data_IF_620334318603
#
_entry.id   IF_620334318603
#
_cell.length_a   1.000
_cell.length_b   1.000
_cell.length_c   1.000
_cell.angle_alpha   90.00
_cell.angle_beta   90.00
_cell.angle_gamma   90.00
#
_symmetry.space_group_name_H-M   'P 1'
#
loop_
_entity.id
_entity.type
_entity.pdbx_description
1 polymer ?
#
# COMPACT_ATOMS: atom_id res chain seq x y z
N UNK A 1 10.86 22.35 6.71
CA UNK A 1 9.32 22.77 7.09
C UNK A 1 8.94 23.90 6.76
N UNK A 2 7.75 24.88 6.61
CA UNK A 2 7.39 25.97 6.54
C UNK A 2 6.65 26.53 7.42
N UNK A 3 6.31 27.62 7.50
CA UNK A 3 5.06 28.20 8.47
C UNK A 3 3.64 27.46 8.23
N UNK A 4 3.49 27.11 6.58
CA UNK A 4 2.12 26.92 6.18
C UNK A 4 2.17 25.02 6.64
N UNK A 5 3.14 24.57 6.83
CA UNK A 5 2.99 23.29 7.55
C UNK A 5 2.50 23.20 8.86
N UNK A 6 2.91 23.81 9.30
CA UNK A 6 2.71 24.34 11.05
C UNK A 6 1.37 24.51 10.97
N UNK A 7 0.61 25.47 10.27
CA UNK A 7 -0.98 25.59 10.19
C UNK A 7 -1.78 24.84 9.67
N UNK A 8 -1.19 23.80 9.39
CA UNK A 8 -1.63 22.89 8.60
C UNK A 8 -1.80 21.80 10.12
N UNK A 9 -0.67 21.08 10.73
CA UNK A 9 -0.45 20.38 11.83
C UNK A 9 -0.85 20.92 13.18
N UNK A 10 -1.16 22.16 13.52
CA UNK A 10 -1.61 23.07 14.55
C UNK A 10 -3.10 22.19 14.32
N UNK A 11 -3.81 22.22 13.17
CA UNK A 11 -5.67 21.77 12.92
C UNK A 11 -6.06 20.26 13.24
N UNK A 12 -4.67 19.35 14.00
CA UNK A 12 -5.06 17.76 14.14
C UNK A 12 -4.52 18.30 15.41
N UNK A 13 -6.27 17.66 16.14
CA UNK A 13 -6.25 17.49 17.42
C UNK A 13 -5.72 16.50 18.24
N UNK A 14 -5.28 15.33 17.18
CA UNK A 14 -5.00 14.33 18.01
C UNK A 14 -3.41 14.65 18.14
N UNK A 15 -2.70 14.33 18.81
CA UNK A 15 -1.09 14.36 19.24
C UNK A 15 -0.64 13.09 18.72
N UNK A 16 -0.61 12.14 18.49
CA UNK A 16 -0.15 11.09 18.15
C UNK A 16 -0.21 11.03 16.30
N UNK A 17 -1.63 11.10 15.79
CA UNK A 17 -1.57 11.75 14.52
C UNK A 17 -0.84 13.07 13.86
N UNK A 18 -0.85 13.93 14.86
CA UNK A 18 -0.03 15.34 14.61
C UNK A 18 1.86 15.16 14.26
N UNK A 19 2.16 14.07 15.45
CA UNK A 19 3.50 13.98 15.74
C UNK A 19 3.80 13.42 14.16
N UNK A 20 3.36 12.46 14.30
CA UNK A 20 3.36 11.37 12.54
C UNK A 20 3.56 12.02 11.39
N UNK A 21 2.30 13.27 11.43
CA UNK A 21 2.71 14.56 9.75
C UNK A 21 3.69 15.34 9.91
N UNK A 22 4.10 15.35 11.16
CA UNK A 22 5.16 16.44 11.51
C UNK A 22 6.23 15.50 11.38
N UNK A 23 7.01 14.33 11.75
CA UNK A 23 8.06 13.54 11.31
C UNK A 23 7.93 13.02 9.60
N UNK A 24 6.93 12.85 8.98
CA UNK A 24 6.78 12.16 8.00
C UNK A 24 7.22 13.50 6.88
N UNK A 25 6.10 14.18 7.01
CA UNK A 25 6.63 15.86 6.17
C UNK A 25 7.94 16.51 6.47
N UNK A 26 8.49 16.62 7.54
CA UNK A 26 10.47 16.91 8.05
C UNK A 26 11.09 15.81 6.90
N UNK A 27 11.07 14.73 7.08
CA UNK A 27 11.37 13.23 6.43
C UNK A 27 11.47 13.28 4.92
N UNK A 28 10.50 13.14 4.54
CA UNK A 28 10.26 12.59 3.11
C UNK A 28 10.16 14.28 2.23
N UNK A 29 10.27 15.77 3.24
CA UNK A 29 10.45 16.72 2.47
C UNK A 29 8.53 17.06 1.84
N UNK A 30 8.05 16.58 2.20
CA UNK A 30 6.97 17.05 1.67
C UNK A 30 6.51 18.51 1.82
N UNK A 31 5.95 19.05 0.85
CA UNK A 31 5.41 20.00 0.40
C UNK A 31 4.03 20.51 1.10
N UNK A 32 3.63 21.84 1.16
CA UNK A 32 2.28 21.38 1.92
C UNK A 32 0.81 20.66 1.19
N UNK A 33 1.04 20.89 -0.11
CA UNK A 33 -0.23 20.32 -0.87
C UNK A 33 0.44 18.84 -0.48
N UNK A 34 1.34 17.87 -0.56
CA UNK A 34 1.74 16.76 0.09
C UNK A 34 1.07 16.39 1.38
N UNK A 35 1.58 17.15 1.91
CA UNK A 35 1.08 16.87 3.28
C UNK A 35 -0.70 17.07 3.44
N UNK A 36 -1.01 18.18 2.74
CA UNK A 36 -2.49 18.06 2.86
C UNK A 36 -3.38 17.02 2.54
N UNK A 37 -3.07 16.43 1.10
CA UNK A 37 -2.54 15.05 0.66
C UNK A 37 -2.92 13.86 1.50
N UNK A 38 -1.97 13.75 2.17
CA UNK A 38 -2.03 12.45 3.10
C UNK A 38 -2.44 12.38 3.94
N UNK A 39 -2.99 13.82 4.70
CA UNK A 39 -3.70 13.95 5.91
C UNK A 39 -5.09 13.86 5.62
N UNK A 40 -5.40 14.15 4.34
CA UNK A 40 -7.01 14.04 3.98
C UNK A 40 -7.36 12.87 3.02
N UNK A 41 -6.13 11.58 3.06
CA UNK A 41 -5.99 10.34 2.79
C UNK A 41 -6.40 9.51 3.66
N UNK A 42 -6.18 10.55 5.01
CA UNK A 42 -5.70 9.51 6.43
C UNK A 42 -5.02 8.37 6.05
N UNK A 43 -3.89 8.87 5.76
CA UNK A 43 -2.55 8.18 6.00
C UNK A 43 -1.98 7.50 7.17
N UNK A 44 -2.07 8.17 8.31
CA UNK A 44 -2.05 7.64 9.46
C UNK A 44 -2.96 5.97 10.02
N UNK A 45 -4.10 6.69 10.01
CA UNK A 45 -5.10 5.56 10.31
C UNK A 45 -4.87 4.16 8.79
N UNK A 46 -4.80 4.47 7.99
CA UNK A 46 -4.63 3.55 6.96
C UNK A 46 -3.13 2.50 7.38
N UNK A 47 -2.19 3.18 7.66
CA UNK A 47 -0.96 2.56 8.30
C UNK A 47 -1.32 1.99 9.55
N UNK A 48 -1.74 2.39 10.53
CA UNK A 48 -2.21 1.98 12.15
C UNK A 48 -2.91 0.71 11.50
N UNK A 49 -4.28 0.31 10.55
CA UNK A 49 -4.74 -0.90 10.26
C UNK A 49 -4.37 -1.88 9.56
N UNK A 50 -3.02 -1.13 8.63
CA UNK A 50 -2.57 -2.24 7.99
C UNK A 50 -1.22 -3.35 9.04
N UNK A 51 -1.34 -2.66 10.39
CA UNK A 51 0.10 -3.35 11.42
C UNK A 51 -0.11 -3.59 12.81
N UNK A 52 0.74 -4.67 13.01
CA UNK A 52 0.44 -4.73 14.76
C UNK A 52 0.42 -3.75 15.38
N UNK A 53 -0.02 -3.67 16.58
CA UNK A 53 -0.54 -2.95 17.37
C UNK A 53 0.90 -2.34 18.37
N UNK A 54 1.98 -2.97 18.24
CA UNK A 54 3.48 -2.22 18.91
C UNK A 54 3.97 -1.45 18.03
N UNK A 55 3.51 -1.46 16.19
CA UNK A 55 3.93 -0.61 15.49
C UNK A 55 3.33 0.55 15.08
N UNK A 56 2.08 0.45 15.59
CA UNK A 56 0.69 1.65 15.67
C UNK A 56 1.62 2.42 16.31
N UNK A 57 1.84 2.48 17.83
CA UNK A 57 2.55 3.04 18.68
C UNK A 57 3.76 3.99 18.35
N UNK A 58 4.56 2.89 17.72
CA UNK A 58 6.35 3.99 16.70
C UNK A 58 5.61 4.61 15.65
N UNK A 59 4.20 4.77 15.16
CA UNK A 59 4.26 5.78 14.01
C UNK A 59 4.21 6.93 14.44
N UNK A 60 4.02 7.57 16.01
CA UNK A 60 4.03 8.18 16.29
C UNK A 60 5.03 9.33 16.48
N UNK A 61 6.51 8.44 17.04
CA UNK A 61 7.37 8.48 17.82
C UNK A 61 8.89 8.43 16.74
N UNK A 62 8.42 7.97 15.59
CA UNK A 62 9.12 7.20 14.77
C UNK A 62 9.06 7.58 13.24
N UNK A 63 7.55 7.67 12.96
CA UNK A 63 7.24 7.95 11.42
C UNK A 63 6.40 6.64 10.93
N UNK A 64 6.67 6.49 9.73
CA UNK A 64 6.79 5.11 9.03
C UNK A 64 7.95 4.49 8.71
N UNK A 65 8.51 3.83 9.43
CA UNK A 65 9.49 3.13 9.24
C UNK A 65 9.69 1.83 8.41
N UNK A 66 10.16 1.85 7.69
CA UNK A 66 10.32 0.20 6.61
C UNK A 66 11.40 -0.56 6.79
N UNK A 67 10.97 -1.75 7.06
CA UNK A 67 11.96 -3.02 7.85
C UNK A 67 11.40 -4.35 7.18
N UNK A 68 9.97 -4.54 6.89
CA UNK A 68 9.86 -5.78 6.36
C UNK A 68 8.49 -5.58 4.91
N UNK A 69 8.54 -6.46 4.17
CA UNK A 69 7.08 -6.52 3.28
C UNK A 69 6.29 -6.21 3.57
N UNK A 70 5.80 -6.40 4.77
CA UNK A 70 4.23 -5.73 5.27
C UNK A 70 4.14 -4.13 5.44
N UNK A 71 5.28 -3.39 6.05
CA UNK A 71 5.09 -1.65 6.14
C UNK A 71 5.49 -1.54 4.78
N UNK A 72 5.40 -1.51 3.39
CA UNK A 72 5.17 -0.96 2.42
C UNK A 72 3.95 -0.84 2.11
N UNK A 73 2.79 -1.82 2.97
CA UNK A 73 1.55 -1.92 2.28
C UNK A 73 0.83 -0.79 2.91
N UNK A 74 -0.58 -0.92 2.18
CA UNK A 74 -1.87 -0.33 2.63
C UNK A 74 -2.75 -0.68 2.45
N UNK A 75 -3.66 -0.58 3.47
CA UNK A 75 -5.39 -0.92 3.13
C UNK A 75 -6.34 0.11 3.77
N UNK A 76 -7.09 0.58 2.52
CA UNK A 76 -6.69 0.53 1.44
C UNK A 76 -5.90 1.40 0.95
N UNK A 77 -5.66 1.21 -0.54
CA UNK A 77 -4.79 2.17 -1.41
C UNK A 77 -5.87 3.49 -1.32
N UNK A 78 -5.58 4.23 -1.43
CA UNK A 78 -6.53 5.53 -2.28
C UNK A 78 -6.28 6.23 -3.19
N UNK A 79 -6.87 5.78 -4.76
CA UNK A 79 -6.50 6.25 -5.93
C UNK A 79 -7.22 7.43 -6.47
N UNK A 80 -7.87 8.73 -5.41
CA UNK A 80 -8.65 9.28 -6.03
C UNK A 80 -8.43 10.22 -6.77
N UNK A 81 -6.64 10.52 -6.99
CA UNK A 81 -6.31 11.69 -8.17
C UNK A 81 -6.38 11.15 -9.31
N UNK A 82 -6.83 9.61 -10.15
CA UNK A 82 -7.01 8.98 -10.81
C UNK A 82 -8.37 9.30 -11.50
N UNK A 83 -9.06 9.96 -11.24
CA UNK A 83 -10.65 10.35 -11.80
C UNK A 83 -11.07 9.62 -12.47
N UNK A 84 -11.50 8.45 -11.85
CA UNK A 84 -11.99 7.41 -12.17
C UNK A 84 -13.37 7.51 -10.82
N UNK A 85 -14.72 7.40 -11.44
CA UNK A 85 -15.45 7.48 -10.70
C UNK A 85 -15.83 5.38 -10.54
N UNK A 86 -16.69 5.17 -9.27
CA UNK A 86 -16.77 3.68 -9.15
C UNK A 86 -18.03 3.20 -9.57
N UNK A 87 -18.57 4.17 -10.23
CA UNK A 87 -20.17 4.29 -11.21
C UNK A 87 -19.64 3.60 -12.65
N UNK A 88 -18.75 4.12 -13.63
CA UNK A 88 -18.30 3.83 -14.83
C UNK A 88 -17.80 2.70 -14.83
N UNK A 89 -18.37 1.58 -15.98
CA UNK A 89 -17.35 0.76 -16.38
C UNK A 89 -16.15 1.11 -17.00
N UNK A 90 -15.27 1.09 -16.18
CA UNK A 90 -13.52 0.58 -16.23
C UNK A 90 -12.94 -0.55 -16.81
N UNK A 91 -12.09 -0.36 -17.42
CA UNK A 91 -10.80 -1.53 -17.15
C UNK A 91 -10.04 -1.50 -16.92
N UNK A 92 -9.20 -2.31 -16.55
CA UNK A 92 -8.16 -2.75 -15.66
C UNK A 92 -6.56 -1.68 -17.06
N UNK A 93 -6.66 -1.68 -17.52
CA UNK A 93 -6.34 -1.12 -18.80
C UNK A 93 -6.46 0.54 -18.51
N UNK A 94 -7.62 0.83 -18.03
CA UNK A 94 -8.20 2.45 -18.09
C UNK A 94 -7.14 3.07 -16.48
N UNK A 95 -7.76 1.66 -15.61
CA UNK A 95 -6.77 2.24 -13.78
C UNK A 95 -5.27 2.25 -14.20
N UNK A 96 -4.41 1.46 -15.19
CA UNK A 96 -3.36 2.08 -15.02
C UNK A 96 -2.69 2.83 -15.85
N UNK A 97 -3.50 3.36 -17.26
CA UNK A 97 -3.04 3.93 -17.54
C UNK A 97 -3.57 5.82 -16.45
N UNK A 98 -4.59 5.91 -15.93
CA UNK A 98 -4.79 6.80 -15.56
C UNK A 98 -3.36 6.89 -13.59
N UNK A 99 -3.06 5.45 -13.60
CA UNK A 99 -1.97 5.31 -12.46
C UNK A 99 -0.63 6.10 -13.04
N UNK A 100 -0.62 5.89 -14.17
CA UNK A 100 1.01 6.29 -14.75
C UNK A 100 0.73 7.56 -15.28
N UNK A 101 -0.13 8.50 -15.81
CA UNK A 101 -0.55 9.43 -15.96
C UNK A 101 -0.52 10.65 -14.84
N UNK A 102 -0.58 9.48 -13.68
CA UNK A 102 -0.52 10.40 -12.34
C UNK A 102 1.08 10.21 -11.67
N UNK A 103 1.88 9.35 -11.83
CA UNK A 103 2.84 8.64 -11.49
C UNK A 103 2.79 9.48 -9.93
N UNK A 104 3.62 10.20 -10.27
CA UNK A 104 3.90 11.24 -9.04
C UNK A 104 3.17 11.20 -7.72
N UNK A 105 1.74 11.26 -8.17
CA UNK A 105 0.69 10.84 -7.00
C UNK A 105 0.61 9.21 -6.45
N UNK A 106 0.79 8.81 -7.75
CA UNK A 106 0.59 7.27 -6.92
C UNK A 106 2.23 7.29 -6.43
N UNK A 107 3.05 7.10 -6.86
CA UNK A 107 4.73 7.01 -5.70
C UNK A 107 4.25 7.75 -4.13
N UNK A 108 3.28 8.93 -4.20
CA UNK A 108 3.29 9.54 -3.14
C UNK A 108 2.26 8.37 -2.42
N UNK A 109 1.52 8.09 -2.91
CA UNK A 109 0.45 6.70 -2.48
C UNK A 109 1.16 5.63 -1.85
N UNK A 110 1.83 5.15 -3.04
CA UNK A 110 3.08 4.01 -2.74
C UNK A 110 3.91 4.14 -1.46
N UNK A 111 4.60 5.65 -1.46
CA UNK A 111 5.32 5.65 -0.04
C UNK A 111 6.68 5.92 -0.18
N UNK A 112 7.98 5.61 0.74
CA UNK A 112 8.88 5.45 0.85
C UNK A 112 9.65 4.55 0.06
N UNK A 113 10.85 4.90 -0.91
CA UNK A 113 11.73 4.24 -1.18
C UNK A 113 11.56 3.19 -2.71
N UNK A 114 10.28 4.04 -2.61
CA UNK A 114 9.68 3.04 -4.08
C UNK A 114 10.26 3.88 -5.61
N UNK A 115 10.37 3.11 -6.42
CA UNK A 115 11.16 3.71 -8.30
C UNK A 115 10.62 3.25 -9.05
N UNK A 116 9.91 3.79 -9.81
CA UNK A 116 9.31 3.00 -11.16
C UNK A 116 10.41 2.46 -11.53
N UNK A 117 9.99 1.32 -12.24
CA UNK A 117 10.86 -0.10 -13.14
C UNK A 117 10.37 0.05 -14.95
N UNK A 118 8.93 -0.67 -14.68
CA UNK A 118 8.52 -0.81 -15.76
C UNK A 118 6.63 -0.92 -15.54
N UNK A 119 6.18 -0.67 -17.29
CA UNK A 119 4.87 -1.16 -17.22
C UNK A 119 4.78 -2.40 -18.42
N UNK A 120 3.03 -3.06 -18.20
CA UNK A 120 3.26 -5.00 -18.75
C UNK A 120 4.56 -5.24 -19.18
N UNK A 121 5.32 -5.51 -18.11
CA UNK A 121 6.70 -5.77 -18.23
C UNK A 121 6.35 -7.32 -18.93
N UNK A 122 6.76 -7.83 -20.35
CA UNK A 122 6.45 -9.11 -20.62
C UNK A 122 7.59 -9.88 -20.12
N UNK A 123 7.59 -11.22 -19.45
CA UNK A 123 8.18 -12.62 -19.82
C UNK A 123 7.51 -13.71 -20.92
N UNK A 124 8.21 -14.45 -21.05
CA UNK A 124 7.69 -15.61 -21.79
C UNK A 124 8.29 -16.94 -20.70
N UNK A 125 7.87 -17.85 -20.90
CA UNK A 125 8.32 -19.16 -20.23
C UNK A 125 7.44 -20.53 -20.87
N UNK A 126 8.67 -21.04 -21.64
CA UNK A 126 8.53 -22.00 -22.80
C UNK A 126 7.47 -21.20 -23.66
N UNK A 127 6.20 -21.57 -24.39
CA UNK A 127 5.37 -21.38 -25.11
C UNK A 127 4.26 -20.21 -24.33
N UNK A 128 4.17 -20.09 -23.46
CA UNK A 128 3.22 -19.35 -22.84
C UNK A 128 3.69 -17.63 -22.37
N UNK A 129 3.29 -16.68 -22.77
CA UNK A 129 3.42 -15.27 -22.69
C UNK A 129 2.84 -14.92 -21.27
N UNK A 130 3.76 -14.15 -20.60
CA UNK A 130 2.79 -13.20 -18.79
C UNK A 130 2.99 -12.06 -19.27
N UNK A 131 2.39 -11.35 -18.63
CA UNK A 131 2.72 -9.63 -18.40
C UNK A 131 2.12 -9.33 -17.02
N UNK A 132 3.27 -8.48 -16.24
CA UNK A 132 3.20 -7.82 -15.00
C UNK A 132 2.57 -6.30 -15.35
N UNK A 133 1.59 -5.80 -14.66
CA UNK A 133 0.74 -4.62 -15.15
C UNK A 133 1.90 -3.40 -14.56
N UNK A 134 2.51 -3.46 -13.56
CA UNK A 134 3.61 -2.33 -12.91
C UNK A 134 4.50 -2.90 -12.11
N UNK A 135 5.62 -2.62 -12.24
CA UNK A 135 7.17 -3.25 -11.43
C UNK A 135 7.71 -1.65 -11.30
N UNK A 136 8.01 -1.88 -9.66
CA UNK A 136 8.54 -1.02 -8.74
C UNK A 136 9.58 -1.94 -8.13
N UNK A 137 11.06 -0.88 -8.18
CA UNK A 137 11.70 -1.46 -7.05
C UNK A 137 11.57 -0.58 -5.70
N UNK A 138 11.84 -1.17 -4.31
CA UNK A 138 11.84 -0.50 -3.26
C UNK A 138 13.32 -0.34 -2.50
N UNK A 139 13.85 0.86 -2.95
CA UNK A 139 15.69 0.82 -2.53
C UNK A 139 15.89 1.01 -1.07
N UNK A 140 14.76 0.57 0.02
CA UNK A 140 14.41 0.39 1.53
C UNK A 140 14.71 -0.89 1.94
N UNK A 141 13.87 -1.70 1.24
CA UNK A 141 13.94 -3.35 1.07
C UNK A 141 14.70 -3.96 0.16
N UNK A 142 15.65 -3.34 -1.01
CA UNK A 142 16.43 -4.09 -1.95
C UNK A 142 15.59 -5.09 -2.68
N UNK A 143 14.27 -4.75 -2.84
CA UNK A 143 13.64 -5.96 -4.29
C UNK A 143 12.69 -5.45 -4.94
N UNK A 144 12.61 -5.75 -5.38
CA UNK A 144 11.55 -5.85 -6.72
C UNK A 144 10.34 -5.74 -6.27
N UNK A 145 9.06 -4.77 -6.50
CA UNK A 145 7.72 -4.72 -6.05
C UNK A 145 6.85 -5.14 -7.62
N UNK A 146 6.00 -6.21 -7.30
CA UNK A 146 5.08 -6.72 -8.83
C UNK A 146 3.72 -5.88 -8.41
N UNK A 147 2.83 -4.95 -9.30
CA UNK A 147 1.36 -4.76 -9.20
C UNK A 147 1.38 -5.43 -10.10
N UNK A 148 0.07 -5.90 -9.73
CA UNK A 148 -1.51 -6.49 -10.77
C UNK A 148 -2.51 -5.80 -10.24
N UNK A 149 -3.16 -5.65 -11.23
CA UNK A 149 -4.42 -4.81 -10.88
C UNK A 149 -5.60 -5.35 -11.61
N UNK A 150 -6.57 -5.48 -10.36
CA UNK A 150 -7.99 -6.06 -10.67
C UNK A 150 -9.20 -4.95 -10.32
N UNK A 151 -10.17 -5.37 -11.47
CA UNK A 151 -11.06 -4.81 -11.42
C UNK A 151 -12.58 -5.66 -10.62
N UNK A 152 -13.13 -5.61 -9.45
CA UNK A 152 -13.88 -6.17 -9.14
C UNK A 152 -13.19 -7.29 -7.57
N UNK A 153 -14.03 -7.91 -7.50
CA UNK A 153 -13.65 -9.15 -6.50
C UNK A 153 -12.18 -10.17 -7.01
N UNK A 154 -11.24 -9.86 -5.74
CA UNK A 154 -10.11 -11.20 -6.44
C UNK A 154 -10.52 -12.35 -6.33
N UNK A 155 -9.97 -13.32 -7.18
CA UNK A 155 -10.15 -14.54 -7.55
C UNK A 155 -8.57 -15.25 -6.65
N UNK A 156 -8.83 -17.04 -7.04
CA UNK A 156 -7.89 -17.67 -6.81
C UNK A 156 -6.43 -17.92 -7.46
N UNK A 157 -7.00 -17.40 -8.69
CA UNK A 157 -6.42 -17.33 -10.12
C UNK A 157 -5.00 -16.23 -9.91
N UNK A 158 -5.92 -15.10 -9.52
CA UNK A 158 -5.33 -13.89 -9.51
C UNK A 158 -3.85 -14.54 -8.88
N UNK A 159 -4.16 -15.06 -7.46
CA UNK A 159 -2.96 -15.56 -6.26
C UNK A 159 -2.16 -16.01 -6.62
N UNK A 160 -2.62 -17.13 -7.99
CA UNK A 160 -1.58 -18.50 -8.05
C UNK A 160 -0.99 -17.70 -9.41
N UNK A 161 -1.63 -16.51 -10.34
CA UNK A 161 -0.58 -15.68 -11.48
C UNK A 161 0.68 -14.96 -10.70
N UNK A 162 0.24 -14.00 -9.52
CA UNK A 162 1.19 -13.31 -8.72
C UNK A 162 2.16 -14.37 -8.24
N UNK A 163 1.75 -15.57 -7.66
CA UNK A 163 2.65 -16.14 -7.13
C UNK A 163 4.03 -16.59 -8.55
N UNK A 164 3.29 -17.03 -9.71
CA UNK A 164 4.54 -17.16 -11.00
C UNK A 164 5.11 -15.80 -11.02
N UNK A 165 4.90 -14.60 -11.26
CA UNK A 165 5.32 -13.92 -11.43
C UNK A 165 6.14 -13.49 -10.64
N UNK A 166 6.12 -13.77 -8.75
CA UNK A 166 7.07 -13.48 -8.27
C UNK A 166 8.42 -14.41 -8.25
N UNK A 167 7.69 -15.70 -8.16
CA UNK A 167 8.89 -16.86 -8.43
C UNK A 167 9.37 -16.48 -9.97
N UNK A 168 9.05 -16.22 -10.68
CA UNK A 168 9.74 -15.73 -12.03
C UNK A 168 10.90 -14.46 -11.30
N UNK A 169 10.79 -13.30 -11.19
CA UNK A 169 11.51 -12.73 -10.57
C UNK A 169 12.58 -13.20 -9.64
N UNK A 170 11.93 -13.90 -8.71
CA UNK A 170 13.09 -14.49 -7.54
C UNK A 170 14.38 -15.44 -8.32
N UNK A 171 13.71 -16.31 -9.22
CA UNK A 171 14.89 -16.82 -10.13
C UNK A 171 15.58 -16.14 -11.03
N UNK A 172 15.37 -15.30 -11.58
CA UNK A 172 15.45 -14.80 -13.00
C UNK A 172 16.09 -13.23 -12.92
N UNK A 173 14.93 -12.79 -12.35
CA UNK A 173 15.43 -11.24 -12.59
C UNK A 173 15.80 -10.45 -11.14
N UNK A 174 15.90 -10.90 -10.17
CA UNK A 174 16.73 -10.76 -9.01
C UNK A 174 18.43 -11.18 -9.09
N UNK A 175 18.96 -9.69 -8.35
CA UNK A 175 20.31 -10.55 -8.14
C UNK A 175 20.29 -11.22 -6.91
N UNK A 176 22.00 -11.84 -5.88
CA UNK A 176 21.73 -12.49 -5.19
C UNK A 176 21.86 -11.08 -4.23
N UNK A 177 22.08 -10.44 -3.92
CA UNK A 177 22.14 -9.62 -3.30
C UNK A 177 20.85 -8.74 -2.70
N UNK A 178 19.69 -9.00 -3.40
CA UNK A 178 18.71 -8.59 -3.41
C UNK A 178 17.44 -9.36 -2.70
N UNK A 179 17.04 -9.09 -1.93
CA UNK A 179 15.99 -9.83 -1.06
C UNK A 179 14.54 -10.14 -1.78
N UNK A 180 13.92 -11.32 -1.34
CA UNK A 180 13.03 -11.50 -2.08
C UNK A 180 11.91 -10.22 -2.85
N UNK A 181 10.96 -10.76 -3.74
CA UNK A 181 10.03 -10.37 -4.73
C UNK A 181 9.08 -9.85 -4.33
N UNK A 182 8.59 -8.78 -3.98
CA UNK A 182 6.59 -8.57 -3.17
C UNK A 182 5.94 -8.75 -4.22
N UNK A 183 4.82 -9.62 -3.94
CA UNK A 183 3.80 -9.66 -5.37
C UNK A 183 2.79 -8.67 -4.26
N UNK A 184 2.12 -7.57 -4.88
CA UNK A 184 0.98 -6.52 -4.28
C UNK A 184 -0.39 -6.85 -5.51
N UNK A 185 -1.91 -7.56 -5.43
CA UNK A 185 -2.74 -7.91 -5.78
C UNK A 185 -3.65 -6.32 -5.34
N UNK A 186 -3.75 -5.29 -6.29
CA UNK A 186 -5.00 -4.36 -6.04
C UNK A 186 -5.99 -4.38 -6.47
N UNK A 187 -7.37 -4.40 -5.36
CA UNK A 187 -8.52 -5.33 -6.51
C UNK A 187 -9.75 -4.11 -5.51
N UNK A 188 -10.60 -3.98 -6.52
CA UNK A 188 -12.03 -3.39 -5.55
C UNK A 188 -12.08 -4.11 -4.27
N UNK A 189 -12.11 -5.25 -4.41
CA UNK A 189 -12.90 -6.43 -3.06
C UNK A 189 -11.77 -7.41 -2.98
N UNK A 190 -11.65 -7.49 -1.51
CA UNK A 190 -10.59 -8.33 -1.16
C UNK A 190 -11.85 -9.54 -0.32
N UNK A 191 -10.98 -10.49 -0.28
CA UNK A 191 -11.40 -11.48 0.60
C UNK A 191 -10.49 -12.46 1.34
N UNK A 192 -10.65 -11.76 2.64
CA UNK A 192 -9.02 -11.92 3.34
C UNK A 192 -9.29 -13.70 3.65
N UNK A 193 -10.13 -14.10 3.85
CA UNK A 193 -10.31 -15.66 3.91
C UNK A 193 -9.77 -16.59 2.98
N UNK A 194 -9.91 -15.89 1.67
CA UNK A 194 -9.82 -16.89 0.92
C UNK A 194 -7.64 -16.25 0.36
N UNK A 195 -7.34 -15.51 0.40
CA UNK A 195 -6.14 -15.03 0.78
C UNK A 195 -5.16 -16.07 1.63
N UNK A 196 -6.19 -15.91 2.73
CA UNK A 196 -5.24 -16.66 3.68
C UNK A 196 -5.39 -18.38 3.76
N UNK A 197 -5.95 -18.86 2.56
CA UNK A 197 -6.18 -20.34 2.42
C UNK A 197 -5.54 -20.55 1.25
N UNK A 198 -5.18 -19.84 1.01
CA UNK A 198 -4.63 -19.95 -1.03
C UNK A 198 -3.04 -19.25 -0.55
N UNK A 199 -2.75 -18.61 0.13
CA UNK A 199 -1.29 -18.23 0.11
C UNK A 199 -0.75 -18.82 1.48
N UNK A 200 0.62 -19.66 1.21
CA UNK A 200 1.42 -20.05 2.22
C UNK A 200 1.92 -18.96 3.14
N UNK A 201 1.73 -18.96 4.64
CA UNK A 201 2.03 -18.30 5.54
C UNK A 201 3.26 -16.98 5.29
N UNK A 202 4.47 -17.56 4.90
CA UNK A 202 5.83 -16.82 4.59
C UNK A 202 6.00 -16.75 2.90
N UNK A 203 4.27 -16.18 2.91
CA UNK A 203 4.41 -15.63 1.10
C UNK A 203 4.77 -14.15 1.13
N UNK A 204 5.49 -13.75 -0.15
CA UNK A 204 5.71 -12.45 0.36
C UNK A 204 4.63 -11.74 -1.18
N UNK A 205 3.69 -12.02 -1.03
CA UNK A 205 1.93 -11.97 -1.78
C UNK A 205 0.90 -11.61 -1.10
N UNK A 206 0.85 -10.21 -1.17
CA UNK A 206 -0.13 -9.41 -0.36
C UNK A 206 -1.22 -9.19 -1.00
N UNK A 207 -3.05 -9.15 -1.13
CA UNK A 207 -3.76 -8.34 -1.37
C UNK A 207 -4.29 -7.39 -1.04
N UNK A 208 -4.54 -6.70 -1.35
CA UNK A 208 -4.88 -4.63 -0.87
C UNK A 208 -6.23 -4.11 -1.49
N UNK A 209 -7.22 -3.74 -0.59
CA UNK A 209 -8.05 -3.19 -1.73
C UNK A 209 -7.52 -1.94 -1.90
N UNK A 210 -8.04 -1.24 -3.10
CA UNK A 210 -8.02 -0.15 -3.60
C UNK A 210 -9.28 1.07 -3.40
N UNK A 211 -9.48 2.47 -3.64
CA UNK A 211 -10.55 3.33 -3.85
C UNK A 211 -10.36 4.25 -4.25
N UNK A 212 -11.51 4.41 -5.15
CA UNK A 212 -11.05 5.80 -6.20
C UNK A 212 -11.82 6.94 -5.60
N UNK A 213 -11.70 7.07 -4.32
CA UNK A 213 -12.18 8.19 -3.65
C UNK A 213 -11.69 8.31 -2.07
N UNK A 214 -11.80 9.54 -1.71
CA UNK A 214 -11.27 9.47 0.04
C UNK A 214 -12.36 9.14 0.98
N UNK A 215 -11.96 7.99 2.05
CA UNK A 215 -12.34 7.52 2.76
C UNK A 215 -13.09 8.58 3.89
N UNK A 216 -13.83 8.12 4.30
CA UNK A 216 -14.25 8.66 5.23
C UNK A 216 -13.57 8.40 6.62
N UNK A 217 -13.10 9.45 7.56
CA UNK A 217 -12.33 9.13 8.49
C UNK A 217 -13.13 9.00 9.96
N UNK A 218 -14.25 8.85 9.86
CA UNK A 218 -14.84 8.12 11.00
C UNK A 218 -14.91 7.02 11.09
N UNK A 219 -15.40 6.51 9.06
CA UNK A 219 -14.73 5.60 9.68
C UNK A 219 -13.78 4.19 9.55
N UNK A 220 -12.82 5.06 9.61
CA UNK A 220 -11.10 4.31 9.82
C UNK A 220 -10.56 4.46 10.99
N UNK A 221 -11.42 5.61 11.80
CA UNK A 221 -10.98 6.13 12.90
C UNK A 221 -11.59 4.39 14.09
N UNK A 222 -13.37 4.53 13.68
CA UNK A 222 -14.08 3.71 14.82
C UNK A 222 -13.45 2.31 14.15
N UNK A 223 -12.80 1.67 13.16
CA UNK A 223 -12.24 0.58 12.83
C UNK A 223 -11.03 0.49 13.52
N UNK A 224 -10.13 1.59 13.62
CA UNK A 224 -8.95 1.05 14.37
C UNK A 224 -9.05 1.26 15.65
N UNK A 225 -10.06 1.96 16.44
CA UNK A 225 -10.84 1.88 17.87
C UNK A 225 -11.29 -0.05 18.19
N UNK A 226 -12.33 -0.02 17.69
CA UNK A 226 -12.59 -1.59 17.59
C UNK A 226 -11.52 -2.20 17.81
N UNK A 227 -10.66 -2.59 16.45
CA UNK A 227 -9.72 -3.36 16.48
C UNK A 227 -8.11 -2.84 17.22
N UNK A 228 -7.88 -1.91 17.56
CA UNK A 228 -7.57 -2.00 19.05
C UNK A 228 -8.14 -2.38 20.30
N UNK A 229 -9.39 -2.41 20.67
CA UNK A 229 -10.04 -2.86 21.62
C UNK A 229 -10.13 -4.51 21.83
N UNK A 230 -10.19 -5.24 20.54
CA UNK A 230 -10.77 -6.61 20.12
C UNK A 230 -9.64 -7.36 20.76
N UNK A 231 -7.85 -7.35 20.78
CA UNK A 231 -6.82 -7.90 21.51
C UNK A 231 -6.46 -7.90 22.17
N UNK A 232 -7.55 -6.51 23.03
CA UNK A 232 -7.10 -6.11 24.64
C UNK A 232 -8.09 -7.04 25.62
N UNK A 233 -8.60 -7.62 25.14
CA UNK A 233 -10.03 -8.77 26.00
C UNK A 233 -9.53 -9.85 25.67
N UNK A 234 -7.74 -10.42 25.66
CA UNK A 234 -7.51 -11.69 25.59
C UNK A 234 -6.19 -11.59 26.59
N UNK A 235 -6.03 -10.80 26.89
CA UNK A 235 -4.68 -10.42 27.88
C UNK A 235 -5.02 -10.60 29.63
N UNK A 236 -6.59 -11.03 29.71
CA UNK A 236 -7.50 -10.97 30.98
C UNK A 236 -7.87 -11.89 31.48
N UNK A 237 -8.08 -13.12 30.97
CA UNK A 237 -8.13 -14.47 30.90
C UNK A 237 -6.90 -15.57 30.75
N UNK A 238 -5.72 -15.33 31.98
CA UNK A 238 -4.97 -16.76 32.41
C UNK A 238 -5.16 -16.63 33.65
#
# INVERSE_FOLDING_TARGET
MTWSHYLQLMRIENEDERSFYEIEAAREKWGVRDLSRQYNSYLYERLALSRDKEKVQRLSQEGNVITTSKDVLKDPYVLEFVGLEDKYNYSETDLENRLLDNLQQFLLELGKGFTFVARQKRFSFEEDHFRVDLVFYNRLLKCFVLFDLKIGKLKHQDLGQMQMYVNYYDRYEKTEEENPTIGVLLCNEKNDAMVELTLPEDSNIYASQYKLYLPDKKLLQDKLKEWLQEEGGAEDEI
#
